data_IF_821380066109
#
_entry.id   IF_821380066109
#
_cell.length_a   1.000
_cell.length_b   1.000
_cell.length_c   1.000
_cell.angle_alpha   90.00
_cell.angle_beta   90.00
_cell.angle_gamma   90.00
#
_symmetry.space_group_name_H-M   'P 1'
#
loop_
_entity.id
_entity.type
_entity.pdbx_description
1 polymer ?
#
# COMPACT_ATOMS: atom_id res chain seq x y z
N UNK A 1 10.00 6.99 11.81
CA UNK A 1 11.09 6.74 10.57
C UNK A 1 11.24 5.50 10.41
N UNK A 2 10.68 5.00 8.73
CA UNK A 2 10.87 3.75 8.53
C UNK A 2 11.93 3.75 7.20
N UNK A 3 12.92 2.70 7.04
CA UNK A 3 13.94 2.69 6.45
C UNK A 3 13.58 0.89 5.79
N UNK A 4 12.92 0.32 5.94
CA UNK A 4 12.51 -1.49 5.88
C UNK A 4 11.72 -1.68 4.89
N UNK A 5 10.62 -0.74 5.03
CA UNK A 5 9.72 -0.99 3.87
C UNK A 5 9.32 -0.29 2.17
N UNK A 6 10.40 -0.03 1.87
CA UNK A 6 10.52 0.62 0.63
C UNK A 6 11.53 1.43 0.53
N UNK A 7 12.43 1.83 -0.52
CA UNK A 7 13.13 2.62 -0.24
C UNK A 7 13.56 3.97 -0.10
N UNK A 8 14.54 4.73 0.44
CA UNK A 8 14.73 6.19 1.11
C UNK A 8 13.91 5.83 2.73
N UNK A 9 14.00 6.83 3.13
CA UNK A 9 13.34 7.42 4.71
C UNK A 9 11.60 7.23 4.34
N UNK A 10 10.68 6.64 5.04
CA UNK A 10 9.60 6.88 5.07
C UNK A 10 8.42 7.16 6.59
N UNK A 11 7.73 7.00 6.59
CA UNK A 11 6.60 6.51 7.28
C UNK A 11 5.53 5.19 6.71
N UNK A 12 5.38 4.59 7.52
CA UNK A 12 5.01 3.18 7.65
C UNK A 12 3.45 2.86 8.02
N UNK A 13 2.16 3.12 7.45
CA UNK A 13 1.28 3.04 7.83
C UNK A 13 0.69 1.15 7.62
N UNK A 14 0.45 0.83 8.99
CA UNK A 14 0.04 -0.44 9.17
C UNK A 14 -1.71 -0.76 9.27
N UNK A 15 -2.11 -1.24 8.49
CA UNK A 15 -3.64 -1.24 8.59
C UNK A 15 -4.17 -2.79 9.02
N UNK A 16 -5.48 -2.73 9.69
CA UNK A 16 -5.47 -3.87 10.52
C UNK A 16 -6.70 -4.69 9.72
N UNK A 17 -6.79 -6.12 9.68
CA UNK A 17 -7.89 -6.70 8.98
C UNK A 17 -7.09 -7.48 7.44
N UNK A 18 -7.10 -8.72 7.24
CA UNK A 18 -6.87 -9.41 6.43
C UNK A 18 -7.40 -10.90 6.65
N UNK A 19 -8.19 -11.21 5.21
CA UNK A 19 -9.15 -12.38 5.11
C UNK A 19 -8.17 -13.88 4.82
N UNK A 20 -6.60 -13.37 4.11
CA UNK A 20 -6.18 -14.04 3.05
C UNK A 20 -5.39 -15.19 4.25
N UNK A 21 -4.73 -14.51 5.23
CA UNK A 21 -4.49 -15.20 6.77
C UNK A 21 -2.99 -16.66 5.75
N UNK A 22 -2.18 -15.95 4.71
CA UNK A 22 -1.19 -16.66 4.63
C UNK A 22 -0.29 -17.41 5.92
N UNK A 23 0.30 -18.31 5.19
CA UNK A 23 0.93 -19.25 5.99
C UNK A 23 2.05 -18.55 6.59
N UNK A 24 2.67 -18.28 7.62
CA UNK A 24 4.07 -17.72 7.68
C UNK A 24 4.08 -16.23 7.28
N UNK A 25 2.72 -15.71 7.38
CA UNK A 25 2.82 -13.96 7.12
C UNK A 25 3.95 -13.46 8.44
N UNK A 26 4.72 -12.38 7.75
CA UNK A 26 5.25 -11.72 8.39
C UNK A 26 4.21 -10.24 9.66
N UNK A 27 2.98 -10.54 9.63
CA UNK A 27 2.42 -9.24 9.70
C UNK A 27 0.97 -10.19 10.47
N UNK A 28 1.16 -11.51 11.19
CA UNK A 28 0.14 -11.93 11.60
C UNK A 28 -0.86 -11.42 12.82
N UNK A 29 -0.45 -10.78 13.32
CA UNK A 29 -0.46 -9.70 14.45
C UNK A 29 -1.73 -8.49 13.60
N UNK A 30 -1.63 -8.68 12.40
CA UNK A 30 -2.35 -7.72 11.96
C UNK A 30 -4.10 -8.17 11.05
N UNK A 31 -4.16 -9.71 11.49
CA UNK A 31 -5.16 -10.34 10.66
C UNK A 31 -6.61 -9.90 11.18
N UNK A 32 -7.23 -9.29 12.48
CA UNK A 32 -8.02 -9.38 13.27
C UNK A 32 -8.58 -7.83 12.82
N UNK A 33 -9.58 -8.17 12.04
CA UNK A 33 -10.07 -6.92 11.43
C UNK A 33 -10.92 -5.91 13.21
N UNK A 34 -10.71 -6.62 14.53
CA UNK A 34 -11.46 -5.64 15.48
C UNK A 34 -10.04 -4.93 16.43
N UNK A 35 -9.19 -5.44 15.50
CA UNK A 35 -7.05 -5.32 16.18
C UNK A 35 -7.18 -3.96 16.08
N UNK A 36 -5.71 -3.23 16.69
CA UNK A 36 -5.35 -1.93 16.46
C UNK A 36 -5.81 -1.30 17.22
N UNK A 37 -6.00 0.29 15.87
CA UNK A 37 -6.70 1.62 16.61
C UNK A 37 -7.21 2.18 15.69
N UNK A 38 -8.28 2.79 15.70
CA UNK A 38 -9.45 3.64 14.99
C UNK A 38 -8.78 4.69 14.80
N UNK A 39 -8.82 4.53 12.88
CA UNK A 39 -8.24 5.54 12.15
C UNK A 39 -8.95 6.57 12.03
N UNK A 40 -8.61 7.83 12.42
CA UNK A 40 -9.23 9.28 12.69
C UNK A 40 -8.47 9.90 11.74
N UNK A 41 -9.45 11.49 11.62
CA UNK A 41 -8.94 12.35 10.76
C UNK A 41 -7.10 13.04 11.82
N UNK A 42 -7.06 13.01 13.32
CA UNK A 42 -6.34 13.07 14.07
C UNK A 42 -5.04 12.14 13.52
N UNK A 43 -5.13 11.27 13.38
CA UNK A 43 -4.32 10.04 13.07
C UNK A 43 -3.40 10.45 11.11
N UNK A 44 -4.89 10.58 10.43
CA UNK A 44 -4.19 11.16 8.96
C UNK A 44 -3.49 12.74 9.45
N UNK A 45 -3.85 13.04 9.88
CA UNK A 45 -2.46 14.31 9.97
C UNK A 45 -1.75 14.47 10.73
N UNK A 46 -1.64 13.32 11.73
CA UNK A 46 0.06 12.94 11.80
C UNK A 46 0.82 12.29 11.10
N UNK A 47 0.14 11.61 9.97
CA UNK A 47 0.51 10.79 8.98
C UNK A 47 1.34 12.09 8.36
N UNK A 48 0.60 13.07 7.86
CA UNK A 48 0.96 13.99 7.06
C UNK A 48 2.05 14.99 7.18
N UNK A 49 1.58 15.26 8.86
CA UNK A 49 2.98 16.10 9.45
C UNK A 49 3.97 15.26 9.52
N UNK A 50 4.53 14.24 9.44
CA UNK A 50 5.52 12.92 9.73
C UNK A 50 6.27 13.03 8.34
N UNK A 51 5.01 13.31 7.13
CA UNK A 51 5.78 13.06 6.13
C UNK A 51 6.48 14.76 5.46
N UNK A 52 6.23 15.65 6.46
CA UNK A 52 6.63 17.15 5.84
C UNK A 52 8.43 17.71 5.47
N UNK A 53 8.97 16.65 6.55
CA UNK A 53 10.47 17.08 6.33
C UNK A 53 10.89 16.34 4.93
N UNK A 54 11.93 17.20 4.28
CA UNK A 54 12.24 17.36 2.92
C UNK A 54 12.86 15.97 2.87
N UNK A 55 13.25 14.61 3.67
CA UNK A 55 14.31 14.09 3.37
C UNK A 55 13.22 12.70 3.71
N UNK A 56 12.13 12.89 4.21
CA UNK A 56 10.98 12.00 4.05
C UNK A 56 10.47 11.84 2.20
N UNK A 57 11.05 10.87 1.55
CA UNK A 57 10.54 10.86 0.39
C UNK A 57 9.45 9.94 0.56
N UNK A 58 8.72 8.86 1.65
CA UNK A 58 7.89 7.89 1.45
C UNK A 58 6.58 7.46 2.10
N UNK A 59 5.49 7.45 1.56
CA UNK A 59 4.58 6.92 2.23
C UNK A 59 4.56 5.51 2.49
N UNK A 60 4.19 4.17 3.21
CA UNK A 60 4.11 2.88 3.07
C UNK A 60 3.01 2.29 3.43
N UNK A 61 2.12 1.69 3.07
CA UNK A 61 1.10 1.27 3.10
C UNK A 61 0.46 -0.21 3.15
N UNK A 62 1.14 -0.51 4.00
CA UNK A 62 1.02 -2.51 4.61
C UNK A 62 0.14 -2.94 5.68
N UNK A 63 0.67 -3.85 6.37
CA UNK A 63 -0.06 -4.34 7.94
C UNK A 63 -0.69 -5.33 7.19
N UNK A 64 -2.67 -5.45 7.32
CA UNK A 64 -3.37 -6.73 6.92
C UNK A 64 -3.39 -6.45 5.32
N UNK A 65 -4.78 -6.06 5.10
CA UNK A 65 -5.23 -6.30 3.45
C UNK A 65 -5.40 -4.70 3.35
N UNK A 66 -4.85 -3.92 2.86
CA UNK A 66 -4.81 -2.12 2.52
C UNK A 66 -6.20 -2.14 1.25
N UNK A 67 -5.82 -3.15 0.58
CA UNK A 67 -7.46 -3.55 -0.27
C UNK A 67 -8.45 -4.07 -0.28
N UNK A 68 -9.10 -4.43 1.05
CA UNK A 68 -9.79 -4.33 1.86
C UNK A 68 -11.00 -3.40 2.01
N UNK A 69 -12.57 -3.61 1.51
CA UNK A 69 -13.19 -2.09 0.51
C UNK A 69 -13.36 -1.45 1.88
N UNK A 70 -13.57 -2.14 3.39
CA UNK A 70 -13.30 -1.18 4.60
C UNK A 70 -12.84 0.04 4.57
N UNK A 71 -11.35 -0.05 3.86
CA UNK A 71 -10.02 1.01 4.11
C UNK A 71 -10.10 2.25 2.71
N UNK A 72 -10.97 2.00 1.76
CA UNK A 72 -10.92 2.39 -0.02
C UNK A 72 -10.89 3.78 0.26
N UNK A 73 -11.91 4.42 1.27
CA UNK A 73 -12.34 5.82 1.38
C UNK A 73 -11.23 6.44 2.24
N UNK A 74 -10.95 6.10 2.83
CA UNK A 74 -9.67 6.95 4.03
C UNK A 74 -8.43 6.70 3.22
N UNK A 75 -7.62 5.46 2.31
CA UNK A 75 -6.77 5.58 1.61
C UNK A 75 -7.01 6.44 0.34
N UNK A 76 -8.06 6.68 -0.04
CA UNK A 76 -8.18 7.88 -1.76
C UNK A 76 -7.84 9.00 -0.83
N UNK A 77 -8.50 9.19 0.40
CA UNK A 77 -8.23 10.68 1.10
C UNK A 77 -6.40 10.71 1.27
N UNK A 78 -5.63 9.76 2.28
CA UNK A 78 -4.62 10.07 2.61
C UNK A 78 -3.64 9.97 1.58
N UNK A 79 -3.89 8.95 0.20
CA UNK A 79 -2.48 9.35 -0.43
C UNK A 79 -2.75 10.10 -1.15
N UNK A 80 -4.29 11.20 -1.52
CA UNK A 80 -4.21 12.33 -2.33
C UNK A 80 -3.46 13.05 -1.56
N UNK A 81 -3.92 13.00 -0.26
CA UNK A 81 -3.21 14.61 0.44
C UNK A 81 -1.97 14.56 0.48
N UNK A 82 -1.43 12.94 0.47
CA UNK A 82 0.20 13.20 0.92
C UNK A 82 1.01 13.25 -0.41
N UNK A 83 0.49 13.36 -1.92
CA UNK A 83 0.90 13.67 -3.01
C UNK A 83 1.03 15.00 -2.82
N UNK A 84 -0.27 16.08 -2.50
CA UNK A 84 -0.56 16.97 -2.56
C UNK A 84 0.52 17.99 -1.88
N UNK A 85 0.63 17.57 -0.19
CA UNK A 85 1.23 18.35 0.48
C UNK A 85 2.99 17.56 0.10
N UNK A 86 3.13 17.11 -0.92
CA UNK A 86 4.69 16.45 -1.04
C UNK A 86 4.99 16.78 -2.64
N UNK A 87 4.26 17.73 -2.71
CA UNK A 87 4.40 17.71 -4.85
C UNK A 87 5.38 18.52 -4.95
N UNK A 88 6.36 19.47 -4.47
CA UNK A 88 7.08 19.85 -4.31
C UNK A 88 8.69 18.83 -4.12
N UNK A 89 8.58 17.61 -3.78
CA UNK A 89 9.36 16.81 -3.54
C UNK A 89 9.50 15.96 -4.89
N UNK A 90 10.34 15.70 -5.56
CA UNK A 90 10.22 14.76 -6.72
C UNK A 90 10.60 13.38 -6.76
N UNK A 91 11.06 12.58 -5.67
CA UNK A 91 11.45 11.57 -5.04
C UNK A 91 10.10 11.20 -4.17
N UNK A 92 9.29 12.23 -3.92
CA UNK A 92 8.27 11.28 -3.08
C UNK A 92 7.71 10.34 -3.84
N UNK A 93 7.11 8.81 -3.14
CA UNK A 93 6.45 8.37 -3.66
C UNK A 93 5.17 7.46 -2.53
N UNK A 94 4.09 6.90 -3.07
CA UNK A 94 3.48 5.44 -2.24
C UNK A 94 3.65 4.53 -2.29
N UNK A 95 3.97 3.81 -1.50
CA UNK A 95 4.08 2.34 -2.07
C UNK A 95 3.00 1.52 -1.18
N UNK A 96 2.41 0.51 -1.42
CA UNK A 96 1.20 -0.37 -0.99
C UNK A 96 1.53 -1.79 -1.10
N UNK A 97 1.70 -2.19 -0.74
CA UNK A 97 1.45 -3.87 -0.32
C UNK A 97 0.03 -4.44 -0.04
N UNK A 98 -0.55 -5.46 -1.12
CA UNK A 98 -1.37 -6.09 -1.07
C UNK A 98 -0.80 -7.87 -1.13
N UNK A 99 -1.70 -8.88 -0.68
CA UNK A 99 -1.22 -10.08 -1.51
C UNK A 99 -2.68 -10.90 -2.06
N UNK A 100 -3.22 -9.88 -2.43
CA UNK A 100 -3.83 -9.82 -3.94
C UNK A 100 -3.05 -9.63 -5.04
N UNK A 101 -3.19 -10.40 -6.56
CA UNK A 101 -2.60 -10.40 -7.67
C UNK A 101 -3.31 -8.38 -7.93
N UNK A 102 -2.35 -8.37 -8.89
CA UNK A 102 -2.21 -6.92 -10.08
C UNK A 102 -3.63 -7.64 -10.76
N UNK A 103 -4.21 -8.84 -11.64
CA UNK A 103 -5.31 -9.63 -11.91
C UNK A 103 -6.24 -9.20 -11.67
N UNK A 104 -6.05 -9.66 -10.22
CA UNK A 104 -7.47 -10.02 -9.73
C UNK A 104 -7.78 -8.71 -9.08
N UNK A 105 -7.23 -8.04 -9.12
CA UNK A 105 -7.50 -6.12 -9.04
C UNK A 105 -7.91 -5.41 -9.82
N UNK A 106 -7.41 -5.90 -11.43
CA UNK A 106 -8.34 -5.45 -12.65
C UNK A 106 -9.22 -5.82 -12.62
N UNK A 107 -9.63 -7.58 -12.98
CA UNK A 107 -10.38 -8.07 -12.95
C UNK A 107 -11.94 -7.43 -12.14
N UNK A 108 -11.27 -7.06 -10.67
CA UNK A 108 -12.48 -6.79 -9.57
C UNK A 108 -12.97 -5.19 -10.38
N UNK A 109 -12.13 -4.74 -10.70
CA UNK A 109 -12.49 -3.10 -11.42
C UNK A 109 -12.84 -2.79 -12.91
N UNK A 110 -13.10 -4.26 -13.54
CA UNK A 110 -13.69 -4.56 -14.62
C UNK A 110 -14.62 -5.15 -14.82
N UNK A 111 -15.15 -6.01 -13.37
CA UNK A 111 -16.42 -6.55 -13.44
C UNK A 111 -18.06 -5.76 -13.55
N UNK A 112 -17.72 -4.29 -13.71
CA UNK A 112 -18.70 -3.61 -13.89
C UNK A 112 -18.47 -2.22 -14.94
N UNK A 113 -18.50 -3.17 -16.61
CA UNK A 113 -17.89 -2.33 -17.60
C UNK A 113 -18.99 -0.99 -17.23
N UNK A 114 -20.17 -0.68 -17.33
CA UNK A 114 -21.20 -0.02 -17.19
C UNK A 114 -21.40 1.35 -16.50
N UNK A 115 -20.52 1.49 -15.06
CA UNK A 115 -20.54 2.20 -13.88
C UNK A 115 -20.56 3.64 -14.49
N UNK A 116 -21.28 4.33 -13.99
CA UNK A 116 -21.38 5.86 -13.84
C UNK A 116 -20.19 7.00 -13.29
N UNK A 117 -19.38 5.99 -12.20
CA UNK A 117 -18.18 6.73 -11.49
C UNK A 117 -16.93 5.38 -11.57
N UNK A 118 -15.94 6.01 -11.17
CA UNK A 118 -14.68 4.88 -11.20
C UNK A 118 -15.21 4.35 -9.83
N UNK A 119 -14.42 2.97 -10.12
CA UNK A 119 -14.51 2.02 -8.63
C UNK A 119 -13.57 2.39 -7.57
N UNK A 120 -14.11 2.33 -6.36
CA UNK A 120 -13.63 3.12 -5.28
C UNK A 120 -11.84 2.09 -4.86
N UNK A 121 -11.43 1.00 -5.67
CA UNK A 121 -10.35 0.49 -5.93
C UNK A 121 -9.36 1.08 -6.68
N UNK A 122 -10.27 1.54 -7.87
CA UNK A 122 -9.59 2.09 -9.08
C UNK A 122 -9.02 3.60 -8.48
N UNK A 123 -9.65 4.00 -7.45
CA UNK A 123 -9.21 5.47 -6.97
C UNK A 123 -7.89 5.60 -6.55
N UNK A 124 -8.02 4.37 -5.04
CA UNK A 124 -7.40 3.62 -4.18
C UNK A 124 -5.54 3.68 -4.81
N UNK A 125 -5.71 3.00 -6.47
CA UNK A 125 -4.50 2.44 -7.00
C UNK A 125 -3.48 3.62 -8.04
N UNK A 126 -4.79 4.70 -8.35
CA UNK A 126 -4.50 6.40 -8.34
C UNK A 126 -3.51 7.14 -7.87
N UNK A 127 -3.62 6.56 -6.64
CA UNK A 127 -3.00 7.18 -5.76
C UNK A 127 -1.73 7.04 -5.42
N UNK A 128 -0.94 5.49 -6.01
CA UNK A 128 -0.01 4.28 -5.88
C UNK A 128 0.63 4.37 -6.38
N UNK A 129 1.87 4.86 -6.44
CA UNK A 129 3.05 4.79 -7.05
C UNK A 129 3.38 3.56 -7.55
N UNK A 130 4.07 2.88 -6.67
CA UNK A 130 4.53 1.47 -6.74
C UNK A 130 3.73 0.44 -5.61
N UNK A 131 3.03 -0.57 -6.79
CA UNK A 131 2.63 -1.98 -5.98
C UNK A 131 3.20 -3.10 -6.19
N UNK A 132 3.22 -3.46 -3.93
CA UNK A 132 3.61 -4.95 -4.13
C UNK A 132 2.75 -5.77 -3.72
N UNK A 133 2.70 -6.40 -5.08
CA UNK A 133 1.65 -7.74 -4.84
C UNK A 133 1.93 -9.02 -5.05
N UNK A 134 0.68 -10.14 -4.99
CA UNK A 134 0.74 -11.07 -4.28
C UNK A 134 0.92 -11.88 -3.31
N UNK A 135 0.37 -13.03 -2.69
CA UNK A 135 0.45 -13.24 -1.18
C UNK A 135 2.00 -14.08 -1.15
N UNK A 136 2.22 -13.66 0.48
CA UNK A 136 3.05 -14.17 0.48
C UNK A 136 3.28 -16.14 0.65
N UNK A 137 4.02 -16.74 0.03
CA UNK A 137 4.35 -18.25 -0.32
C UNK A 137 5.54 -18.38 0.39
N UNK A 138 5.23 -18.84 2.17
CA UNK A 138 6.29 -19.59 2.56
C UNK A 138 7.62 -20.41 2.03
N UNK A 139 6.80 -21.53 0.65
CA UNK A 139 7.99 -22.37 0.66
C UNK A 139 8.66 -21.30 -0.68
N UNK A 140 8.62 -20.21 -1.03
CA UNK A 140 9.18 -18.66 -1.80
C UNK A 140 9.62 -17.52 -0.94
N UNK A 141 9.87 -17.67 0.07
CA UNK A 141 10.18 -16.83 1.23
C UNK A 141 11.86 -16.72 0.94
N UNK A 142 12.20 -15.48 0.02
CA UNK A 142 13.93 -14.93 0.29
C UNK A 142 14.29 -13.71 1.11
N UNK A 143 14.72 -13.39 2.05
CA UNK A 143 15.21 -12.34 2.58
C UNK A 143 16.20 -11.76 2.18
N UNK A 144 16.53 -11.84 0.56
CA UNK A 144 17.96 -11.09 -0.05
C UNK A 144 16.47 -10.34 -0.84
N UNK A 145 15.43 -11.00 -1.50
CA UNK A 145 15.08 -9.43 -2.08
C UNK A 145 14.50 -8.41 -1.43
N UNK A 146 14.71 -7.36 -2.13
CA UNK A 146 14.23 -5.96 -1.79
C UNK A 146 12.84 -5.83 -1.70
N UNK A 147 12.07 -5.28 -0.32
CA UNK A 147 10.92 -4.80 0.14
C UNK A 147 9.71 -5.46 -0.44
N UNK A 148 10.19 -7.27 -0.62
CA UNK A 148 9.17 -8.37 -0.53
C UNK A 148 9.38 -9.48 0.25
N UNK A 149 8.57 -10.66 0.34
CA UNK A 149 9.00 -11.32 1.24
C UNK A 149 9.02 -12.67 0.57
N UNK A 150 8.40 -13.18 -0.39
CA UNK A 150 8.35 -14.26 -1.15
C UNK A 150 8.47 -13.69 -2.55
N UNK A 151 9.48 -14.85 -3.50
CA UNK A 151 9.72 -14.85 -5.07
C UNK A 151 8.46 -14.68 -5.86
N UNK A 152 7.87 -15.03 -5.39
CA UNK A 152 6.11 -14.75 -6.37
C UNK A 152 5.74 -13.35 -6.52
N UNK A 153 6.31 -12.99 -5.22
CA UNK A 153 5.36 -10.76 -5.33
C UNK A 153 6.58 -10.05 -6.48
N UNK A 154 5.51 -9.18 -6.86
CA UNK A 154 5.83 -8.39 -7.64
C UNK A 154 5.95 -6.63 -7.85
N UNK A 155 6.64 -6.03 -7.62
CA UNK A 155 7.08 -4.65 -7.78
C UNK A 155 6.21 -4.02 -9.04
N UNK A 156 5.46 -3.32 -9.02
CA UNK A 156 4.79 -2.99 -10.43
C UNK A 156 4.89 -1.51 -10.19
N UNK A 157 5.41 -1.29 -11.05
CA UNK A 157 5.07 0.86 -11.22
C UNK A 157 3.44 1.03 -11.98
N UNK A 158 2.85 1.95 -11.03
CA UNK A 158 1.83 2.45 -11.49
C UNK A 158 1.91 3.88 -11.66
N UNK A 159 0.85 4.38 -12.64
CA UNK A 159 0.76 5.96 -12.81
C UNK A 159 1.61 6.51 -13.43
N UNK A 160 2.44 6.03 -14.54
CA UNK A 160 3.81 6.56 -15.32
C UNK A 160 4.76 6.58 -14.48
N UNK A 161 4.77 5.56 -13.49
CA UNK A 161 6.09 5.72 -12.64
C UNK A 161 7.22 4.62 -13.58
N UNK A 162 8.47 4.80 -13.32
CA UNK A 162 9.47 4.04 -14.04
C UNK A 162 9.61 2.20 -13.21
N UNK A 163 9.24 1.28 -13.89
CA UNK A 163 10.44 -0.08 -13.25
C UNK A 163 11.45 -0.21 -11.93
N UNK A 164 11.53 -0.54 -11.33
CA UNK A 164 12.16 -0.47 -10.78
C UNK A 164 12.73 -1.81 -10.60
N UNK A 165 14.41 -1.89 -11.44
CA UNK A 165 15.01 -3.34 -11.13
C UNK A 165 15.34 -4.23 -10.18
N UNK A 166 14.64 -5.26 -10.65
CA UNK A 166 14.50 -6.25 -9.65
C UNK A 166 15.60 -7.25 -8.78
#
# INVERSE_FOLDING_TARGET
MNISDGPGIGVSLYVQGCALHCPGCFNEGTWDFDGGKEYTNDTMDTILDLLKPEWMTRLSILGGEPLCPANYKELIKLTYLAHEENKDKPDFKVWMWTGRTYENLMAEINSEPDRKHPHPLELVLKGVDYLVDGPFIQDKKDLTLKWRGSSNQRIIALNGNEEIGQ
#
